data_IF_749670793422
#
_entry.id   IF_749670793422
#
_cell.length_a   1.000
_cell.length_b   1.000
_cell.length_c   1.000
_cell.angle_alpha   90.00
_cell.angle_beta   90.00
_cell.angle_gamma   90.00
#
_symmetry.space_group_name_H-M   'P 1'
#
loop_
_entity.id
_entity.type
_entity.pdbx_description
1 polymer ?
#
# COMPACT_ATOMS: atom_id res chain seq x y z
N UNK A 1 1.07 6.75 -3.08
CA UNK A 1 1.42 7.36 -1.93
C UNK A 1 0.69 5.86 -1.51
N UNK A 2 1.07 5.67 0.06
CA UNK A 2 0.30 4.44 0.18
C UNK A 2 -0.88 4.56 0.87
N UNK A 3 -1.71 3.16 0.62
CA UNK A 3 -3.11 3.56 1.31
C UNK A 3 -2.71 4.09 2.84
N UNK A 4 -3.77 4.84 3.04
CA UNK A 4 -4.64 5.02 4.55
C UNK A 4 -6.00 3.75 5.18
N UNK A 5 -6.25 3.54 6.49
CA UNK A 5 -7.16 2.43 6.91
C UNK A 5 -8.36 2.32 6.19
N UNK A 6 -9.03 3.32 5.36
CA UNK A 6 -9.99 3.02 4.86
C UNK A 6 -9.76 2.64 2.83
N UNK A 7 -8.79 3.07 2.45
CA UNK A 7 -8.35 2.20 1.40
C UNK A 7 -8.09 0.81 1.52
N UNK A 8 -6.97 0.90 2.67
CA UNK A 8 -6.29 -0.68 2.91
C UNK A 8 -7.43 -1.66 3.25
N UNK A 9 -8.75 -1.35 3.60
CA UNK A 9 -9.97 -2.04 3.68
C UNK A 9 -10.44 -2.29 2.22
N UNK A 10 -10.60 -1.23 1.37
CA UNK A 10 -11.10 -1.82 0.18
C UNK A 10 -10.78 -2.09 -0.46
N UNK A 11 -8.83 -2.44 -0.28
CA UNK A 11 -8.26 -3.17 -1.44
C UNK A 11 -8.15 -4.87 -1.27
N UNK A 12 -8.37 -4.66 0.72
CA UNK A 12 -8.54 -6.17 0.93
C UNK A 12 -9.40 -6.50 0.55
N UNK A 13 -10.95 -5.86 0.70
CA UNK A 13 -12.50 -6.48 0.50
C UNK A 13 -11.89 -6.67 -1.31
N UNK A 14 -11.35 -6.17 -2.24
CA UNK A 14 -11.18 -6.27 -3.49
C UNK A 14 -10.27 -7.79 -3.81
N UNK A 15 -9.67 -8.24 -2.45
CA UNK A 15 -8.46 -9.41 -3.00
C UNK A 15 -7.48 -9.19 -3.68
N UNK A 16 -7.05 -7.78 -3.92
CA UNK A 16 -5.63 -7.22 -4.52
C UNK A 16 -4.68 -8.43 -4.08
N UNK A 17 -3.41 -8.30 -5.32
CA UNK A 17 -2.49 -9.40 -5.16
C UNK A 17 -1.65 -8.65 -4.54
N UNK A 18 -1.19 -7.23 -4.82
CA UNK A 18 0.06 -6.83 -4.23
C UNK A 18 -0.13 -5.59 -4.30
N UNK A 19 0.41 -4.35 -3.12
CA UNK A 19 -0.01 -2.98 -3.34
C UNK A 19 1.29 -2.18 -3.87
N UNK A 20 1.30 -1.55 -4.74
CA UNK A 20 2.54 -0.49 -5.41
C UNK A 20 2.32 1.08 -4.77
N UNK A 21 3.09 1.65 -4.06
CA UNK A 21 3.11 3.30 -4.19
C UNK A 21 4.04 3.38 -4.18
N UNK A 22 4.06 5.00 -4.72
CA UNK A 22 5.30 5.62 -4.55
C UNK A 22 5.94 6.73 -3.57
N UNK A 23 4.51 6.98 -2.77
CA UNK A 23 4.75 7.92 -1.43
C UNK A 23 4.45 7.05 -0.06
N UNK A 24 5.62 6.89 0.77
CA UNK A 24 4.74 6.25 2.24
C UNK A 24 3.84 7.60 3.12
N UNK A 25 3.28 6.50 3.77
CA UNK A 25 2.22 7.58 4.61
C UNK A 25 2.29 6.84 5.81
N UNK A 26 2.90 7.52 7.27
CA UNK A 26 2.64 7.03 8.41
C UNK A 26 1.70 6.91 8.93
N UNK A 27 0.69 5.67 8.78
CA UNK A 27 -0.46 4.78 9.01
C UNK A 27 -0.32 3.65 9.56
N UNK A 28 0.00 3.59 11.10
CA UNK A 28 0.59 2.29 11.53
C UNK A 28 -0.76 1.22 11.40
N UNK A 29 -2.10 1.70 11.54
CA UNK A 29 -3.34 0.72 11.59
C UNK A 29 -3.28 0.06 10.05
N UNK A 30 -2.85 1.48 8.89
CA UNK A 30 -2.69 1.00 7.65
C UNK A 30 -2.19 -0.56 7.29
N UNK A 31 -0.78 -0.69 7.69
CA UNK A 31 -0.03 -1.40 7.44
C UNK A 31 -0.07 -2.56 8.52
N UNK A 32 -0.82 -2.59 10.01
CA UNK A 32 -1.21 -3.55 10.58
C UNK A 32 -2.08 -4.32 9.99
N UNK A 33 -3.07 -3.44 9.14
CA UNK A 33 -4.39 -4.11 8.77
C UNK A 33 -4.32 -4.83 7.43
N UNK A 34 -2.63 -4.45 6.86
CA UNK A 34 -2.61 -5.42 5.35
C UNK A 34 -1.58 -6.32 5.57
N UNK A 35 -0.75 -6.83 6.71
CA UNK A 35 -0.30 -7.48 7.12
C UNK A 35 -1.31 -8.76 7.41
N UNK A 36 -2.35 -8.68 8.61
CA UNK A 36 -3.61 -9.52 9.07
C UNK A 36 -3.64 -9.91 7.99
N UNK A 37 -3.80 -8.96 6.78
CA UNK A 37 -4.58 -9.42 5.36
C UNK A 37 -3.43 -10.57 4.69
N UNK A 38 -2.58 -10.29 4.99
CA UNK A 38 -1.80 -11.37 4.34
C UNK A 38 -1.25 -10.57 2.63
N UNK A 39 -1.34 -9.13 2.74
CA UNK A 39 -1.28 -8.64 1.24
C UNK A 39 0.02 -8.07 1.34
N UNK A 40 0.79 -8.21 0.29
CA UNK A 40 2.06 -7.49 0.64
C UNK A 40 1.73 -6.31 -0.25
N UNK A 41 2.66 -5.04 0.73
CA UNK A 41 3.04 -3.47 0.15
C UNK A 41 4.51 -3.33 0.06
N UNK A 42 4.73 -2.41 -1.49
CA UNK A 42 6.04 -2.43 -1.39
C UNK A 42 6.16 -0.81 -1.84
N UNK A 43 6.86 0.12 -1.21
CA UNK A 43 7.63 1.26 -2.08
C UNK A 43 7.59 1.57 -3.36
N UNK A 44 7.13 2.00 -4.37
CA UNK A 44 7.85 1.65 -6.02
C UNK A 44 9.44 3.05 -5.97
N UNK A 45 10.45 2.40 -5.89
CA UNK A 45 11.23 3.97 -6.15
C UNK A 45 11.11 4.21 -7.45
N UNK A 46 10.81 5.71 -7.53
CA UNK A 46 10.81 6.76 -8.74
C UNK A 46 12.35 6.39 -9.37
N UNK A 47 12.10 5.86 -10.66
CA UNK A 47 13.49 5.60 -11.78
C UNK A 47 13.30 7.12 -11.82
N UNK A 48 14.09 8.19 -12.03
CA UNK A 48 14.31 9.67 -12.36
C UNK A 48 14.10 9.34 -13.71
N UNK A 49 12.80 10.06 -13.66
CA UNK A 49 12.30 10.86 -15.00
C UNK A 49 13.03 11.53 -15.85
N UNK A 50 13.66 10.98 -16.61
CA UNK A 50 14.30 10.89 -17.52
C UNK A 50 14.31 11.03 -19.13
N UNK A 51 13.06 12.08 -19.20
CA UNK A 51 12.47 12.09 -20.63
C UNK A 51 12.00 13.35 -20.59
#
# INVERSE_FOLDING_TARGET
>A
TQPCILCAKMLINCRVRAIHFAEGYPDDMSREMLDEAGIPYQRMERESDGR
#
